data_IF_175390961517
#
_entry.id   IF_175390961517
#
_cell.length_a   1.000
_cell.length_b   1.000
_cell.length_c   1.000
_cell.angle_alpha   90.00
_cell.angle_beta   90.00
_cell.angle_gamma   90.00
#
_symmetry.space_group_name_H-M   'P 1'
#
loop_
_entity.id
_entity.type
_entity.pdbx_description
1 polymer ?
#
# COMPACT_ATOMS: atom_id res chain seq x y z
N UNK A 1 34.14 18.52 13.27
CA UNK A 1 33.63 19.88 13.11
C UNK A 1 34.52 19.88 11.59
N UNK A 2 33.00 20.05 10.39
CA UNK A 2 33.77 20.69 9.29
C UNK A 2 34.91 21.65 9.49
N UNK A 3 36.12 21.68 8.44
CA UNK A 3 36.88 22.65 8.02
C UNK A 3 36.51 24.07 7.66
N UNK A 4 36.92 24.89 8.12
CA UNK A 4 36.27 26.30 7.53
C UNK A 4 36.44 26.52 5.59
N UNK A 5 37.77 25.38 5.09
CA UNK A 5 37.84 25.40 3.62
C UNK A 5 36.18 24.30 3.32
N UNK A 6 35.65 23.81 3.57
CA UNK A 6 34.80 23.13 3.48
C UNK A 6 33.31 23.67 3.70
N UNK A 7 33.40 24.75 4.53
CA UNK A 7 31.89 25.61 3.90
C UNK A 7 32.35 26.93 3.04
N UNK A 8 33.93 27.20 2.90
CA UNK A 8 33.73 27.88 1.88
C UNK A 8 33.31 27.59 0.51
N UNK A 9 33.93 26.16 0.40
CA UNK A 9 33.93 25.36 -0.83
C UNK A 9 32.08 24.99 -1.39
N UNK A 10 31.24 24.99 -0.48
CA UNK A 10 29.96 24.65 -0.62
C UNK A 10 29.24 26.43 -1.32
N UNK A 11 29.85 26.85 0.31
CA UNK A 11 29.53 28.10 -1.00
C UNK A 11 29.57 28.75 -2.07
N UNK A 12 30.97 28.57 -2.86
CA UNK A 12 31.08 28.74 -3.84
C UNK A 12 30.35 27.72 -5.18
N UNK A 13 30.31 26.58 -4.40
CA UNK A 13 29.05 25.90 -5.65
C UNK A 13 28.05 26.28 -5.63
N UNK A 14 27.58 26.42 -4.54
CA UNK A 14 25.76 27.08 -4.14
C UNK A 14 26.08 28.20 -5.71
N UNK A 15 26.77 29.07 -5.21
CA UNK A 15 27.21 30.96 -5.48
C UNK A 15 27.29 30.19 -7.31
N UNK A 16 27.61 29.35 -7.73
CA UNK A 16 27.91 29.31 -9.11
C UNK A 16 26.54 28.90 -9.76
N UNK A 17 26.12 27.79 -9.11
CA UNK A 17 24.98 27.55 -9.52
C UNK A 17 23.49 28.38 -10.10
N UNK A 18 23.37 29.23 -8.45
CA UNK A 18 22.59 30.55 -8.92
C UNK A 18 23.17 31.24 -9.87
N UNK A 19 24.19 31.51 -10.04
CA UNK A 19 24.36 32.50 -11.12
C UNK A 19 24.47 31.63 -12.57
N UNK A 20 24.24 30.76 -12.78
CA UNK A 20 24.30 29.41 -13.73
C UNK A 20 22.00 29.62 -14.15
N UNK A 21 21.67 30.06 -13.03
CA UNK A 21 19.94 29.51 -13.39
C UNK A 21 19.59 31.13 -13.81
N UNK A 22 20.18 32.03 -13.31
CA UNK A 22 19.55 33.25 -13.71
C UNK A 22 20.85 34.17 -14.94
N UNK A 23 21.24 33.57 -15.43
CA UNK A 23 22.00 33.82 -16.44
C UNK A 23 21.09 33.65 -17.74
N UNK A 24 20.94 34.66 -18.82
CA UNK A 24 20.00 34.45 -19.68
C UNK A 24 20.63 33.91 -21.00
N UNK A 25 22.08 34.26 -21.52
CA UNK A 25 22.91 33.23 -22.28
C UNK A 25 22.99 32.40 -22.56
N UNK A 26 23.07 31.32 -23.28
CA UNK A 26 22.81 29.60 -23.16
C UNK A 26 24.81 29.41 -22.53
N UNK A 27 25.65 30.27 -23.73
CA UNK A 27 27.14 30.01 -23.46
C UNK A 27 27.33 30.68 -22.32
N UNK A 28 27.44 31.30 -21.65
CA UNK A 28 27.50 32.08 -19.75
C UNK A 28 26.97 30.79 -18.85
N UNK A 29 25.83 30.00 -19.54
CA UNK A 29 25.62 29.04 -18.26
C UNK A 29 26.71 27.97 -18.72
N UNK A 30 26.90 27.13 -19.80
CA UNK A 30 28.02 26.20 -20.11
C UNK A 30 28.97 26.60 -19.21
N UNK A 31 29.65 28.27 -19.25
CA UNK A 31 30.80 28.41 -18.60
C UNK A 31 30.84 28.42 -17.15
N UNK A 32 30.10 28.68 -16.67
CA UNK A 32 29.53 28.30 -15.11
C UNK A 32 29.33 27.07 -14.49
N UNK A 33 29.06 25.91 -15.57
CA UNK A 33 28.86 24.47 -15.28
C UNK A 33 29.77 24.53 -15.22
N UNK A 34 30.98 24.35 -16.75
CA UNK A 34 32.24 23.74 -16.43
C UNK A 34 33.40 24.49 -15.56
N UNK A 35 33.16 25.21 -14.73
CA UNK A 35 33.58 26.25 -13.80
C UNK A 35 33.53 25.48 -12.20
N UNK A 36 32.30 24.57 -12.15
CA UNK A 36 31.56 24.38 -10.89
C UNK A 36 31.94 23.06 -11.36
N UNK A 37 31.99 22.10 -12.29
CA UNK A 37 32.62 20.65 -12.27
C UNK A 37 34.46 21.17 -12.37
N UNK A 38 34.62 21.70 -12.26
CA UNK A 38 36.37 22.28 -12.51
C UNK A 38 36.74 22.22 -10.97
N UNK A 39 35.88 22.74 -10.25
CA UNK A 39 36.30 23.52 -8.35
C UNK A 39 35.83 21.95 -7.75
N UNK A 40 34.55 20.73 -8.33
CA UNK A 40 34.28 20.00 -7.71
C UNK A 40 35.55 18.62 -7.87
N UNK A 41 36.24 18.70 -8.81
CA UNK A 41 37.48 17.65 -9.74
C UNK A 41 38.53 18.43 -8.85
N UNK A 42 39.09 19.39 -8.09
CA UNK A 42 39.96 19.88 -7.42
C UNK A 42 39.71 19.68 -6.20
N UNK A 43 38.24 20.49 -5.94
CA UNK A 43 38.08 19.63 -4.13
C UNK A 43 37.92 18.00 -3.77
N UNK A 44 38.03 17.42 -4.77
CA UNK A 44 37.76 15.83 -4.24
C UNK A 44 39.29 15.24 -4.22
N UNK A 45 40.28 16.14 -4.72
CA UNK A 45 41.76 15.58 -4.29
C UNK A 45 42.29 15.88 -2.67
N UNK A 46 41.58 16.46 -2.05
CA UNK A 46 41.42 16.75 -0.62
C UNK A 46 40.95 15.99 0.88
N UNK A 47 40.21 15.19 -0.01
CA UNK A 47 39.55 14.45 1.26
C UNK A 47 39.49 12.70 1.05
N UNK A 48 40.59 12.18 1.59
CA UNK A 48 41.22 10.84 1.04
C UNK A 48 41.52 11.12 2.97
N UNK A 49 40.44 10.32 3.84
CA UNK A 49 41.25 10.12 5.53
C UNK A 49 41.26 8.91 5.97
N UNK A 50 42.63 8.50 5.89
CA UNK A 50 43.33 7.21 6.23
C UNK A 50 42.16 7.02 7.43
N UNK A 51 41.51 5.69 7.39
CA UNK A 51 40.88 5.33 8.56
C UNK A 51 42.28 4.50 9.48
N UNK A 52 41.63 4.38 11.43
CA UNK A 52 42.73 3.66 12.19
C UNK A 52 41.65 2.48 11.92
N UNK A 53 42.19 1.04 12.10
CA UNK A 53 41.89 0.20 12.39
C UNK A 53 41.55 0.35 14.43
N UNK A 54 40.70 0.06 15.15
CA UNK A 54 40.35 -0.61 16.14
C UNK A 54 40.06 -1.85 16.52
N UNK A 55 41.53 -2.68 16.53
CA UNK A 55 41.43 -4.11 17.27
C UNK A 55 40.11 -4.22 19.13
N UNK A 56 39.06 -4.35 18.76
CA UNK A 56 38.85 -5.00 20.35
C UNK A 56 38.59 -6.20 20.68
N UNK A 57 39.37 -6.79 21.84
CA UNK A 57 39.57 -8.16 22.05
C UNK A 57 38.74 -8.63 22.62
N UNK A 58 38.92 -9.98 22.91
CA UNK A 58 37.83 -10.82 23.25
C UNK A 58 37.32 -10.92 24.98
N UNK A 59 36.04 -11.29 24.80
CA UNK A 59 35.58 -11.99 26.19
C UNK A 59 34.88 -13.77 25.96
N UNK A 60 35.42 -14.58 26.30
CA UNK A 60 35.20 -15.40 26.06
C UNK A 60 33.93 -16.03 27.70
N UNK A 61 32.99 -16.25 26.76
CA UNK A 61 31.73 -16.46 28.05
C UNK A 61 31.19 -18.38 27.32
N UNK A 62 32.14 -19.06 28.19
CA UNK A 62 31.74 -20.34 28.16
C UNK A 62 30.21 -21.16 28.84
N UNK A 63 29.56 -21.76 27.81
CA UNK A 63 27.86 -21.56 28.03
C UNK A 63 27.66 -22.72 28.96
N UNK A 64 26.48 -22.47 29.62
CA UNK A 64 25.89 -23.14 30.58
C UNK A 64 24.53 -24.40 29.67
N UNK A 65 25.02 -25.24 29.68
CA UNK A 65 24.33 -26.61 29.45
C UNK A 65 22.90 -26.78 30.08
N UNK A 66 21.91 -26.66 29.45
CA UNK A 66 20.36 -26.98 29.77
C UNK A 66 19.91 -27.67 28.94
N UNK A 67 19.88 -28.97 29.13
CA UNK A 67 19.09 -29.60 28.29
C UNK A 67 17.56 -29.23 28.23
N UNK A 68 16.42 -28.86 27.32
CA UNK A 68 15.34 -28.72 26.73
C UNK A 68 15.11 -29.67 25.61
N UNK A 69 14.83 -30.16 25.40
CA UNK A 69 14.01 -30.98 24.04
C UNK A 69 12.86 -30.39 23.70
N UNK A 70 13.50 -29.62 22.84
CA UNK A 70 12.13 -28.73 21.31
C UNK A 70 12.76 -29.19 20.80
N UNK A 71 11.27 -29.30 20.06
CA UNK A 71 10.95 -30.15 18.45
C UNK A 71 11.09 -29.05 17.54
N UNK A 72 11.38 -28.88 16.34
CA UNK A 72 11.36 -27.87 15.51
C UNK A 72 11.71 -26.64 15.24
N UNK A 73 13.72 -27.00 15.68
CA UNK A 73 14.19 -25.20 15.13
C UNK A 73 13.88 -25.48 13.56
N UNK A 74 12.98 -24.39 13.13
CA UNK A 74 12.84 -23.48 11.79
C UNK A 74 14.24 -24.02 10.74
N UNK A 75 14.30 -25.10 9.95
CA UNK A 75 14.74 -24.90 8.95
C UNK A 75 14.96 -23.34 8.31
N UNK A 76 16.00 -22.81 8.70
CA UNK A 76 15.93 -21.04 7.72
C UNK A 76 16.19 -22.13 6.56
N UNK A 77 15.04 -21.95 5.03
CA UNK A 77 15.31 -22.43 4.01
C UNK A 77 16.15 -21.38 3.21
N UNK A 78 17.27 -22.38 2.99
CA UNK A 78 17.78 -21.43 2.21
C UNK A 78 17.55 -20.87 0.77
N UNK A 79 17.42 -19.86 0.68
CA UNK A 79 17.08 -18.71 0.07
C UNK A 79 17.94 -19.19 -1.26
N UNK A 80 17.18 -19.89 -2.55
CA UNK A 80 18.79 -20.28 -3.48
C UNK A 80 18.92 -18.79 -4.32
N UNK A 81 20.13 -18.96 -4.96
CA UNK A 81 20.92 -17.77 -5.70
C UNK A 81 20.27 -17.62 -7.18
N UNK A 82 19.13 -17.12 -7.27
CA UNK A 82 18.28 -17.19 -8.76
C UNK A 82 17.66 -15.47 -9.01
N UNK A 83 17.99 -15.20 -10.03
CA UNK A 83 17.36 -14.07 -10.52
C UNK A 83 16.09 -13.90 -11.19
N UNK A 84 15.43 -13.17 -11.09
CA UNK A 84 14.17 -12.70 -11.50
C UNK A 84 14.12 -13.03 -12.92
N UNK A 85 13.27 -14.41 -13.34
CA UNK A 85 12.39 -14.22 -14.56
C UNK A 85 11.19 -13.79 -14.88
N UNK A 86 11.07 -13.18 -16.17
CA UNK A 86 10.08 -12.81 -16.74
C UNK A 86 9.69 -13.63 -17.67
N UNK A 87 8.43 -13.93 -17.48
CA UNK A 87 7.40 -14.99 -18.43
C UNK A 87 6.07 -13.73 -19.35
N UNK A 88 6.18 -13.72 -20.46
CA UNK A 88 5.19 -12.83 -21.10
C UNK A 88 4.01 -14.00 -21.69
N UNK A 89 2.72 -13.57 -21.15
CA UNK A 89 1.53 -14.58 -22.01
C UNK A 89 1.01 -13.88 -23.15
N UNK A 90 1.39 -14.28 -24.20
CA UNK A 90 0.65 -13.19 -25.25
C UNK A 90 -0.78 -14.15 -25.94
N UNK A 91 -1.84 -15.06 -24.95
CA UNK A 91 -2.57 -15.38 -25.05
C UNK A 91 -3.61 -14.83 -24.38
N UNK A 92 -3.82 -13.84 -23.92
CA UNK A 92 -4.59 -12.64 -23.55
C UNK A 92 -5.03 -12.33 -25.01
N UNK A 93 -6.37 -11.87 -25.28
CA UNK A 93 -7.24 -11.04 -26.37
C UNK A 93 -6.08 -10.08 -26.47
N UNK A 94 -6.09 -9.79 -28.42
CA UNK A 94 -4.76 -9.15 -28.98
C UNK A 94 -4.18 -7.53 -28.05
N UNK A 95 -5.56 -6.84 -26.76
CA UNK A 95 -5.14 -5.53 -26.28
C UNK A 95 -4.70 -6.14 -25.06
N UNK A 96 -4.69 -6.94 -24.36
CA UNK A 96 -4.19 -7.81 -22.91
C UNK A 96 -3.24 -8.38 -22.91
N UNK A 97 -2.28 -7.98 -22.06
CA UNK A 97 -0.99 -8.83 -22.08
C UNK A 97 -0.22 -8.73 -20.34
N UNK A 98 -0.59 -10.02 -20.36
CA UNK A 98 0.17 -10.69 -18.76
C UNK A 98 1.69 -11.12 -18.56
N UNK A 99 2.08 -9.85 -17.69
CA UNK A 99 3.80 -10.24 -17.95
C UNK A 99 3.95 -10.47 -16.01
N UNK A 100 4.83 -11.45 -15.76
CA UNK A 100 4.50 -12.64 -15.20
C UNK A 100 6.83 -12.57 -14.13
N UNK A 101 7.00 -11.99 -13.24
CA UNK A 101 7.87 -11.78 -12.80
C UNK A 101 8.11 -12.97 -11.31
N UNK A 102 8.62 -14.09 -11.38
CA UNK A 102 8.91 -14.81 -10.55
C UNK A 102 10.41 -14.66 -10.11
N UNK A 103 10.98 -14.80 -8.36
CA UNK A 103 12.35 -13.85 -7.68
C UNK A 103 12.48 -15.33 -7.22
N UNK A 104 13.64 -14.98 -7.02
CA UNK A 104 14.25 -16.18 -5.99
C UNK A 104 13.40 -16.86 -4.40
N UNK A 105 12.38 -16.01 -4.01
CA UNK A 105 12.07 -16.43 -3.17
C UNK A 105 10.55 -16.99 -3.03
N UNK A 106 10.42 -17.05 -4.80
CA UNK A 106 9.13 -18.02 -4.60
C UNK A 106 9.67 -19.48 -4.49
N UNK A 107 8.40 -19.94 -4.21
CA UNK A 107 8.30 -20.99 -3.75
C UNK A 107 7.35 -22.47 -4.83
N UNK A 108 7.81 -23.26 -5.45
CA UNK A 108 6.69 -23.68 -6.65
C UNK A 108 5.83 -24.75 -5.76
N UNK A 109 6.31 -24.80 -4.27
CA UNK A 109 5.64 -26.17 -4.31
C UNK A 109 4.12 -25.31 -3.36
N UNK A 110 4.28 -24.03 -2.89
CA UNK A 110 3.46 -23.30 -2.18
C UNK A 110 3.36 -21.51 -2.96
N UNK A 111 2.23 -21.41 -3.27
CA UNK A 111 1.19 -19.97 -3.51
C UNK A 111 1.43 -18.94 -2.21
N UNK A 112 2.40 -17.66 -2.84
CA UNK A 112 2.25 -16.86 -1.62
C UNK A 112 0.69 -16.84 -1.02
N UNK A 113 0.35 -16.72 0.24
CA UNK A 113 -0.54 -16.39 0.80
C UNK A 113 -1.37 -14.94 0.75
N UNK A 114 -0.55 -13.76 0.66
CA UNK A 114 -0.86 -12.23 -0.21
C UNK A 114 -1.04 -12.09 -1.11
N UNK A 115 -2.19 -11.27 -1.56
CA UNK A 115 -1.92 -11.08 -2.94
C UNK A 115 -2.39 -9.21 -2.91
N UNK A 116 -1.18 -8.42 -3.10
CA UNK A 116 -1.35 -6.67 -2.91
C UNK A 116 -1.52 -6.52 -4.24
N UNK A 117 -2.84 -5.84 -4.97
CA UNK A 117 -3.61 -5.42 -5.75
C UNK A 117 -2.99 -4.03 -6.03
N UNK A 118 -2.80 -3.09 -7.17
CA UNK A 118 -2.67 -2.01 -7.12
C UNK A 118 -3.23 -1.63 -8.95
N UNK A 119 -3.27 -0.52 -9.11
CA UNK A 119 -4.25 -0.05 -10.68
C UNK A 119 -3.28 1.26 -10.88
N UNK A 120 -2.87 1.55 -11.96
CA UNK A 120 -1.96 3.12 -12.74
C UNK A 120 -2.42 2.99 -13.73
N UNK A 121 -3.24 4.16 -14.29
CA UNK A 121 -2.88 4.78 -15.44
C UNK A 121 -1.68 4.80 -15.90
N UNK A 122 -0.41 5.93 -15.51
CA UNK A 122 0.26 5.80 -15.67
C UNK A 122 1.78 6.25 -14.63
N UNK A 123 2.95 6.62 -15.22
CA UNK A 123 3.83 6.99 -13.57
C UNK A 123 2.85 8.29 -12.94
N UNK A 124 2.18 9.13 -13.88
CA UNK A 124 2.08 10.02 -12.94
C UNK A 124 0.78 9.66 -11.69
N UNK A 125 0.33 8.22 -11.88
CA UNK A 125 -0.60 7.86 -11.21
C UNK A 125 -0.07 7.74 -9.36
N UNK A 126 1.31 7.74 -9.44
CA UNK A 126 2.10 7.31 -8.06
C UNK A 126 1.93 8.85 -7.96
N UNK A 127 2.12 8.32 -6.23
CA UNK A 127 1.78 9.85 -5.17
C UNK A 127 2.59 10.40 -5.33
N UNK A 128 2.18 12.25 -5.72
CA UNK A 128 2.80 13.54 -5.15
C UNK A 128 2.73 14.46 -3.60
N UNK A 129 3.35 14.63 -3.04
CA UNK A 129 3.06 16.32 -2.18
C UNK A 129 4.16 17.34 -2.64
N UNK A 130 3.41 18.18 -2.48
CA UNK A 130 4.61 19.40 -2.77
C UNK A 130 5.57 19.40 -1.84
N UNK A 131 6.86 19.82 -2.33
CA UNK A 131 7.98 19.83 -1.54
C UNK A 131 8.48 18.21 -1.04
N UNK A 132 7.51 16.83 -1.69
CA UNK A 132 8.25 15.74 -1.31
C UNK A 132 9.03 15.35 -2.63
N UNK A 133 10.02 14.53 -2.84
CA UNK A 133 9.73 13.77 -4.26
C UNK A 133 9.13 12.61 -5.06
N UNK A 134 8.50 12.94 -5.60
CA UNK A 134 7.48 12.53 -6.76
C UNK A 134 7.78 10.68 -6.06
N UNK A 135 6.38 9.71 -5.95
CA UNK A 135 6.84 7.84 -5.55
C UNK A 135 6.50 7.73 -6.89
N UNK A 136 7.60 6.76 -7.30
CA UNK A 136 7.65 5.93 -8.22
C UNK A 136 7.16 4.25 -7.71
N UNK A 137 6.87 3.32 -8.93
CA UNK A 137 7.14 2.20 -8.71
C UNK A 137 7.96 1.89 -7.27
N UNK A 138 8.87 1.76 -7.57
CA UNK A 138 10.36 1.41 -6.49
C UNK A 138 9.26 1.86 -4.94
N UNK A 139 9.36 3.06 -5.09
CA UNK A 139 8.69 3.51 -3.23
C UNK A 139 7.47 2.78 -2.91
N UNK A 140 6.92 2.44 -3.92
CA UNK A 140 5.80 1.35 -3.57
C UNK A 140 6.21 0.33 -3.05
N UNK A 141 7.13 -0.46 -4.10
CA UNK A 141 7.86 -1.73 -3.68
C UNK A 141 8.38 -1.70 -2.20
N UNK A 142 8.75 -0.74 -1.96
CA UNK A 142 9.85 -0.69 -0.36
C UNK A 142 8.62 -0.20 0.48
N UNK A 143 7.47 0.74 0.12
CA UNK A 143 6.00 0.94 1.07
C UNK A 143 5.08 -0.45 1.55
N UNK A 144 5.40 -1.48 0.59
CA UNK A 144 4.83 -2.95 0.94
C UNK A 144 6.10 -3.66 1.53
N UNK A 145 7.38 -3.94 1.25
CA UNK A 145 8.19 -4.92 1.73
C UNK A 145 7.99 -4.22 3.16
N UNK A 146 7.95 -3.23 3.75
CA UNK A 146 8.14 -2.12 5.37
C UNK A 146 6.89 -3.47 5.81
N UNK A 147 5.76 -3.84 5.35
CA UNK A 147 5.02 -4.70 6.22
C UNK A 147 5.36 -5.68 6.54
N UNK A 148 6.84 -5.92 6.38
CA UNK A 148 7.23 -7.47 6.96
C UNK A 148 6.73 -8.77 6.76
N UNK A 149 5.98 -8.78 5.69
CA UNK A 149 5.35 -10.02 5.35
C UNK A 149 6.61 -11.08 4.91
N UNK A 150 6.61 -12.45 5.44
CA UNK A 150 7.75 -12.68 4.66
C UNK A 150 7.94 -12.74 3.10
N UNK A 151 9.15 -12.87 2.55
CA UNK A 151 8.87 -12.27 1.13
C UNK A 151 8.42 -13.54 0.02
N UNK A 152 8.34 -15.21 0.49
CA UNK A 152 7.84 -15.85 -0.05
C UNK A 152 6.34 -16.19 0.32
N UNK A 153 6.02 -15.53 0.72
CA UNK A 153 4.04 -15.03 1.31
C UNK A 153 3.79 -14.22 0.43
N UNK A 154 4.07 -12.86 0.04
CA UNK A 154 3.70 -11.91 -0.89
C UNK A 154 4.23 -11.99 -2.50
N UNK A 155 2.41 -11.48 -2.95
CA UNK A 155 2.66 -11.05 -4.35
C UNK A 155 2.18 -9.99 -4.52
N UNK A 156 2.38 -9.14 -5.52
CA UNK A 156 2.34 -8.62 -6.17
C UNK A 156 1.33 -8.68 -7.33
N UNK A 157 0.09 -7.81 -7.54
CA UNK A 157 -0.53 -8.06 -8.77
C UNK A 157 -0.95 -5.98 -9.43
N UNK A 158 -0.44 -6.03 -10.00
CA UNK A 158 -0.16 -4.52 -10.73
C UNK A 158 -1.39 -4.73 -12.18
N UNK A 159 -2.08 -3.57 -12.48
CA UNK A 159 -2.53 -2.87 -13.70
C UNK A 159 -2.11 -1.69 -14.62
N UNK A 160 -2.16 -1.59 -15.66
CA UNK A 160 -1.38 0.09 -16.26
C UNK A 160 -1.79 -0.65 -17.32
N UNK A 161 -2.63 0.82 -18.32
CA UNK A 161 -2.78 0.93 -20.07
C UNK A 161 -1.50 1.48 -19.96
N UNK A 162 -0.36 2.13 -19.46
CA UNK A 162 0.41 2.93 -20.08
C UNK A 162 1.57 2.25 -20.58
N UNK A 163 2.24 1.89 -21.90
CA UNK A 163 3.12 0.85 -22.10
C UNK A 163 4.68 1.44 -21.32
N UNK A 164 4.97 2.88 -21.70
CA UNK A 164 6.39 3.32 -20.95
C UNK A 164 6.83 2.98 -19.13
N UNK A 165 5.15 2.96 -18.89
CA UNK A 165 5.16 2.65 -17.32
C UNK A 165 5.53 0.90 -16.88
N UNK A 166 5.12 -0.05 -17.94
CA UNK A 166 5.23 -1.06 -18.02
C UNK A 166 6.91 -1.62 -18.34
N UNK A 167 7.35 -0.73 -19.42
CA UNK A 167 9.17 -0.96 -19.35
C UNK A 167 9.76 -0.59 -18.15
N UNK A 168 9.17 0.52 -17.23
CA UNK A 168 9.81 0.63 -16.17
C UNK A 168 9.99 -0.33 -15.33
N UNK A 169 8.75 -0.55 -15.05
CA UNK A 169 7.90 -1.39 -14.02
C UNK A 169 8.84 -2.75 -14.30
N UNK A 170 9.29 -3.08 -15.34
CA UNK A 170 9.82 -4.07 -16.32
C UNK A 170 11.30 -3.90 -15.77
N UNK A 171 11.69 -2.97 -16.26
CA UNK A 171 13.39 -2.50 -16.08
C UNK A 171 13.78 -3.07 -14.59
N UNK A 172 12.59 -1.97 -13.84
CA UNK A 172 12.82 -2.53 -12.08
C UNK A 172 13.20 -3.77 -11.09
N UNK A 173 11.82 -4.06 -11.91
CA UNK A 173 11.93 -5.95 -11.67
C UNK A 173 13.63 -6.54 -11.62
N UNK A 174 13.43 -6.77 -12.49
CA UNK A 174 14.56 -7.37 -13.80
C UNK A 174 15.65 -6.60 -13.10
N UNK A 175 16.46 -5.36 -12.59
CA UNK A 175 17.41 -4.83 -11.61
C UNK A 175 17.99 -5.26 -10.52
N UNK A 176 16.78 -5.17 -9.66
CA UNK A 176 16.31 -5.15 -8.66
C UNK A 176 16.29 -6.39 -7.40
N UNK A 177 17.13 -6.93 -6.90
CA UNK A 177 16.31 -7.61 -5.57
C UNK A 177 15.09 -7.51 -4.47
N UNK A 178 14.18 -7.84 -5.31
CA UNK A 178 12.87 -7.41 -4.66
C UNK A 178 12.50 -8.39 -3.80
N UNK A 179 12.06 -8.46 -2.25
CA UNK A 179 11.93 -9.29 -1.60
C UNK A 179 10.28 -9.63 -1.27
N UNK A 180 9.96 -9.78 -2.53
CA UNK A 180 8.61 -10.45 -3.29
C UNK A 180 8.64 -11.76 -3.65
N UNK A 181 7.49 -12.73 -3.90
CA UNK A 181 7.95 -14.05 -4.48
C UNK A 181 7.80 -13.75 -5.66
N UNK A 182 6.35 -13.11 -5.98
CA UNK A 182 6.66 -13.15 -7.52
C UNK A 182 5.31 -11.04 -8.01
N UNK A 183 5.55 -10.92 -9.10
CA UNK A 183 5.36 -9.54 -9.65
C UNK A 183 4.29 -10.23 -10.59
N UNK A 184 2.74 -9.31 -11.05
CA UNK A 184 2.05 -10.15 -12.11
C UNK A 184 1.29 -9.02 -12.37
N UNK A 185 1.98 -7.82 -13.51
CA UNK A 185 1.58 -6.95 -14.64
C UNK A 185 0.93 -7.31 -15.63
N UNK A 186 -0.75 -7.45 -15.63
CA UNK A 186 -1.81 -6.84 -16.55
C UNK A 186 -1.52 -5.83 -17.13
N UNK A 187 -0.92 -5.63 -18.64
CA UNK A 187 -1.00 -4.41 -19.22
C UNK A 187 -2.61 -4.45 -20.31
N UNK A 188 -3.01 -3.19 -20.30
CA UNK A 188 -4.22 -2.97 -20.46
C UNK A 188 -4.59 -1.90 -21.40
N UNK A 189 -3.99 -1.36 -22.56
CA UNK A 189 -4.13 -0.29 -22.88
C UNK A 189 -5.13 0.51 -23.65
N UNK A 190 -6.20 -0.61 -23.88
CA UNK A 190 -7.77 0.19 -24.14
C UNK A 190 -8.69 0.18 -22.88
N UNK A 191 -8.30 0.15 -21.71
CA UNK A 191 -8.69 -0.06 -20.29
C UNK A 191 -9.14 2.08 -20.49
N UNK A 192 -10.10 2.43 -20.21
CA UNK A 192 -10.31 3.66 -19.53
C UNK A 192 -10.24 3.80 -17.97
N UNK A 193 -8.66 4.00 -17.79
CA UNK A 193 -8.34 4.47 -16.29
C UNK A 193 -9.03 5.71 -16.03
N UNK A 194 -9.77 5.82 -15.25
CA UNK A 194 -10.12 6.89 -14.33
C UNK A 194 -9.63 6.79 -12.93
N UNK A 195 -8.62 7.46 -12.29
CA UNK A 195 -8.17 6.94 -11.10
C UNK A 195 -8.04 8.79 -10.33
N UNK A 196 -8.28 9.05 -9.24
CA UNK A 196 -8.46 10.09 -8.46
C UNK A 196 -10.18 10.56 -8.46
N UNK A 197 -10.47 11.35 -7.32
CA UNK A 197 -11.75 11.38 -6.92
C UNK A 197 -12.67 11.65 -7.95
N UNK A 198 -12.21 12.09 -9.15
CA UNK A 198 -13.19 12.27 -10.03
C UNK A 198 -13.73 11.20 -11.20
N UNK A 199 -13.05 9.90 -10.79
CA UNK A 199 -12.84 8.63 -11.87
C UNK A 199 -14.93 8.28 -11.63
N UNK A 200 -15.13 8.26 -12.76
CA UNK A 200 -16.43 7.91 -13.34
C UNK A 200 -16.95 6.74 -12.86
N UNK A 201 -17.75 6.45 -12.88
CA UNK A 201 -18.71 4.88 -12.31
C UNK A 201 -17.95 3.82 -13.20
N UNK A 202 -16.55 3.99 -13.85
CA UNK A 202 -15.71 2.45 -14.35
C UNK A 202 -14.89 2.20 -13.72
N UNK A 203 -14.13 2.65 -12.91
CA UNK A 203 -12.98 2.59 -11.91
C UNK A 203 -13.30 1.30 -11.34
N UNK A 204 -14.76 0.72 -11.52
CA UNK A 204 -14.68 -0.78 -10.89
C UNK A 204 -14.73 -1.78 -11.87
N UNK A 205 -14.47 -1.66 -13.07
CA UNK A 205 -13.75 -2.62 -14.18
C UNK A 205 -13.01 -2.75 -13.96
N UNK A 206 -11.66 -2.20 -13.64
CA UNK A 206 -10.55 -2.11 -13.79
C UNK A 206 -9.67 -3.05 -12.37
N UNK A 207 -10.83 -2.96 -11.39
CA UNK A 207 -10.48 -3.78 -10.14
C UNK A 207 -11.03 -4.92 -10.34
N UNK A 208 -12.47 -4.92 -11.15
CA UNK A 208 -12.77 -6.72 -10.96
C UNK A 208 -12.01 -7.23 -12.25
N UNK A 209 -11.31 -6.73 -13.25
CA UNK A 209 -10.61 -7.26 -14.08
C UNK A 209 -9.43 -8.01 -13.44
N UNK A 210 -8.60 -7.10 -12.30
CA UNK A 210 -7.54 -7.23 -11.66
C UNK A 210 -7.43 -7.93 -10.89
N UNK A 211 -8.56 -8.06 -9.94
CA UNK A 211 -8.98 -9.33 -9.06
C UNK A 211 -9.59 -10.72 -9.95
N UNK A 212 -10.29 -10.51 -11.33
CA UNK A 212 -10.64 -12.11 -11.77
C UNK A 212 -8.93 -12.71 -12.60
N UNK A 213 -8.05 -12.01 -12.89
CA UNK A 213 -7.17 -12.14 -13.52
C UNK A 213 -6.21 -12.75 -12.80
N UNK A 214 -5.89 -11.92 -11.43
CA UNK A 214 -4.59 -12.27 -10.45
C UNK A 214 -5.06 -12.87 -8.97
N UNK A 215 -6.35 -13.10 -8.69
CA UNK A 215 -7.15 -13.50 -7.49
C UNK A 215 -6.82 -15.03 -7.39
N UNK A 216 -6.00 -15.76 -7.43
CA UNK A 216 -6.03 -17.36 -7.70
C UNK A 216 -6.24 -18.21 -6.07
N UNK A 217 -5.01 -18.25 -5.35
CA UNK A 217 -5.67 -19.16 -4.12
C UNK A 217 -5.30 -18.09 -2.19
N UNK A 218 -4.76 -17.28 -2.61
CA UNK A 218 -4.31 -16.19 -1.55
C UNK A 218 -5.37 -16.22 -0.57
N UNK A 219 -5.17 -16.52 0.77
CA UNK A 219 -6.08 -16.04 2.06
C UNK A 219 -6.46 -14.98 1.83
N UNK A 220 -5.31 -13.87 1.71
CA UNK A 220 -5.19 -12.33 1.81
C UNK A 220 -5.08 -11.65 0.81
N UNK A 221 -5.83 -10.46 0.49
CA UNK A 221 -6.26 -9.69 -0.95
C UNK A 221 -6.08 -8.55 -0.03
N UNK A 222 -4.84 -7.66 -0.33
CA UNK A 222 -4.99 -6.16 0.30
C UNK A 222 -4.93 -4.87 -1.34
N UNK A 223 -5.82 -4.58 -1.19
CA UNK A 223 -6.20 -3.26 -2.68
C UNK A 223 -5.15 -1.74 -1.70
N UNK A 224 -4.20 -1.60 -2.98
CA UNK A 224 -3.88 -0.10 -2.41
C UNK A 224 -3.64 0.69 -3.70
N UNK A 225 -4.41 1.60 -3.34
CA UNK A 225 -4.56 2.86 -4.23
C UNK A 225 -2.99 3.32 -4.36
N UNK A 226 -2.91 3.89 -5.81
CA UNK A 226 -1.11 4.61 -6.10
C UNK A 226 -0.90 5.25 -5.47
N UNK A 227 -1.36 6.12 -5.42
CA UNK A 227 -1.42 7.66 -4.82
C UNK A 227 -1.66 7.72 -3.06
N UNK A 228 -1.87 6.10 -2.29
CA UNK A 228 -1.55 6.21 -0.92
C UNK A 228 0.42 6.73 -0.37
N UNK A 229 0.45 7.46 -0.35
CA UNK A 229 1.65 8.32 0.33
C UNK A 229 2.74 7.25 1.53
N UNK A 230 1.63 7.15 2.54
CA UNK A 230 2.77 6.30 3.87
C UNK A 230 1.46 5.20 4.08
N UNK A 231 1.80 4.16 4.45
CA UNK A 231 1.36 3.22 5.22
C UNK A 231 1.96 3.11 6.26
N UNK A 232 0.75 2.70 7.43
CA UNK A 232 1.48 2.12 8.96
C UNK A 232 2.02 0.65 9.01
N UNK A 233 3.40 0.68 9.74
CA UNK A 233 3.91 -0.42 9.56
C UNK A 233 3.43 -1.49 10.31
N UNK A 234 3.37 -2.81 10.06
CA UNK A 234 2.49 -3.87 10.22
C UNK A 234 1.62 -3.87 10.31
N UNK A 235 1.03 -3.37 9.30
CA UNK A 235 -0.92 -2.60 8.76
C UNK A 235 -0.80 -4.60 8.30
N UNK A 236 -0.49 -5.30 7.51
CA UNK A 236 -0.68 -6.20 7.36
C UNK A 236 -0.87 -7.48 8.17
N UNK A 237 0.31 -7.72 9.03
CA UNK A 237 -0.07 -8.53 10.14
C UNK A 237 -1.49 -8.36 11.10
N UNK A 238 -1.75 -7.03 11.51
CA UNK A 238 -3.04 -6.06 12.19
C UNK A 238 -4.14 -6.99 11.15
N UNK A 239 -4.29 -6.86 9.88
CA UNK A 239 -5.15 -7.39 8.81
C UNK A 239 -5.12 -9.15 8.76
N UNK A 240 -4.27 -9.30 9.13
CA UNK A 240 -4.56 -11.04 9.58
C UNK A 240 -4.97 -11.80 10.76
N UNK A 241 -4.09 -10.47 11.81
CA UNK A 241 -4.59 -10.86 13.15
C UNK A 241 -6.18 -10.70 13.32
N UNK A 242 -6.68 -9.84 12.75
CA UNK A 242 -8.25 -9.67 13.33
C UNK A 242 -9.08 -10.37 12.11
N UNK A 243 -8.49 -10.64 11.07
CA UNK A 243 -8.92 -12.16 10.12
C UNK A 243 -9.20 -13.29 10.91
N UNK A 244 -8.33 -13.87 11.29
CA UNK A 244 -8.39 -15.23 12.11
C UNK A 244 -8.80 -14.89 13.32
N UNK A 245 -9.38 -13.80 14.21
CA UNK A 245 -9.82 -13.42 15.27
C UNK A 245 -11.36 -14.38 15.27
N UNK A 246 -12.11 -14.16 16.25
CA UNK A 246 -13.41 -14.70 16.62
C UNK A 246 -13.96 -13.17 17.27
N UNK A 247 -15.19 -12.93 16.14
CA UNK A 247 -15.72 -11.50 16.11
C UNK A 247 -15.93 -11.36 18.02
N UNK A 248 -15.99 -12.55 18.59
CA UNK A 248 -16.69 -12.47 20.21
C UNK A 248 -15.53 -12.12 21.07
N UNK A 249 -14.11 -11.77 20.10
CA UNK A 249 -13.25 -11.56 21.10
C UNK A 249 -12.54 -10.32 20.49
N UNK A 250 -13.22 -9.50 19.70
CA UNK A 250 -12.87 -8.07 19.29
C UNK A 250 -13.53 -7.33 20.08
N UNK A 251 -13.06 -6.24 20.88
CA UNK A 251 -13.94 -4.98 20.99
C UNK A 251 -14.33 -4.62 19.41
N UNK A 252 -15.48 -4.14 19.17
CA UNK A 252 -15.84 -3.58 18.07
C UNK A 252 -16.83 -2.33 18.57
N UNK A 253 -16.41 -1.22 18.29
CA UNK A 253 -16.93 -0.07 17.95
C UNK A 253 -18.38 0.01 16.68
N UNK A 254 -19.43 0.81 17.99
CA UNK A 254 -20.57 0.72 16.43
C UNK A 254 -21.05 -0.37 16.54
N UNK A 255 -21.26 -1.70 17.18
CA UNK A 255 -22.25 -2.33 17.56
C UNK A 255 -23.22 -1.98 17.29
N UNK A 256 -24.63 -2.51 16.35
CA UNK A 256 -25.96 -2.39 16.89
C UNK A 256 -26.03 -3.17 18.14
N UNK A 257 -27.01 -2.11 18.79
CA UNK A 257 -27.19 -2.68 19.99
C UNK A 257 -28.76 -3.21 19.80
N UNK A 258 -29.17 -4.22 20.45
CA UNK A 258 -30.38 -5.34 20.35
C UNK A 258 -30.75 -6.27 20.71
N UNK A 259 -31.62 -7.05 20.73
CA UNK A 259 -31.59 -8.56 20.98
C UNK A 259 -31.50 -8.88 19.15
N UNK A 260 -31.34 -9.92 18.67
CA UNK A 260 -30.75 -10.40 17.30
C UNK A 260 -29.96 -9.33 17.20
N UNK A 261 -28.92 -8.43 17.17
CA UNK A 261 -28.07 -7.87 16.78
C UNK A 261 -26.67 -8.71 16.62
N UNK A 262 -26.52 -9.42 15.70
CA UNK A 262 -25.38 -10.09 15.56
C UNK A 262 -24.29 -9.71 14.66
N UNK A 263 -23.47 -9.36 15.14
CA UNK A 263 -21.95 -9.26 14.46
C UNK A 263 -21.51 -10.28 13.15
N UNK A 264 -21.86 -9.93 12.21
CA UNK A 264 -21.20 -10.55 10.81
C UNK A 264 -19.71 -11.04 10.82
N UNK A 265 -19.55 -12.35 10.43
CA UNK A 265 -17.90 -12.26 10.51
C UNK A 265 -17.20 -11.17 9.58
N UNK A 266 -16.17 -11.01 10.01
CA UNK A 266 -14.92 -9.98 9.10
C UNK A 266 -14.41 -10.54 7.65
N UNK A 267 -15.24 -9.79 6.87
CA UNK A 267 -15.12 -10.32 5.10
C UNK A 267 -13.92 -9.14 4.53
N UNK A 268 -14.29 -7.44 4.96
CA UNK A 268 -13.47 -6.80 4.27
C UNK A 268 -13.19 -5.79 5.81
N UNK A 269 -11.95 -5.45 5.85
CA UNK A 269 -11.72 -4.22 6.75
C UNK A 269 -10.77 -3.03 5.51
N UNK A 270 -10.81 -2.01 5.91
CA UNK A 270 -10.22 -0.80 5.57
C UNK A 270 -9.15 0.07 7.07
N UNK A 271 -8.84 0.87 6.71
CA UNK A 271 -7.91 1.89 7.62
C UNK A 271 -8.60 3.77 7.13
N UNK A 272 -7.95 4.36 7.90
CA UNK A 272 -8.42 5.59 8.08
C UNK A 272 -7.29 6.17 7.02
N UNK A 273 -7.90 6.98 6.16
CA UNK A 273 -6.98 7.96 5.57
C UNK A 273 -6.90 9.67 5.81
N UNK A 274 -6.00 9.75 5.89
CA UNK A 274 -5.80 11.40 6.05
C UNK A 274 -4.62 11.91 4.67
N UNK A 275 -4.93 12.75 5.21
CA UNK A 275 -4.06 14.15 3.72
C UNK A 275 -3.47 15.18 4.95
N UNK A 276 -2.65 15.74 4.26
CA UNK A 276 -1.88 17.13 5.22
C UNK A 276 -2.63 18.10 5.96
N UNK A 277 -3.59 18.53 5.28
CA UNK A 277 -4.85 19.22 5.74
C UNK A 277 -5.97 18.79 6.06
N UNK A 278 -6.40 17.68 5.83
CA UNK A 278 -7.70 16.62 6.18
C UNK A 278 -7.68 15.51 6.22
N UNK A 279 -8.32 15.71 7.92
CA UNK A 279 -8.42 14.45 8.67
C UNK A 279 -9.34 13.13 7.87
N UNK A 280 -10.19 13.40 7.23
CA UNK A 280 -10.97 12.34 6.63
C UNK A 280 -11.20 12.39 5.15
N UNK A 281 -10.46 11.87 4.40
CA UNK A 281 -10.08 12.28 2.53
C UNK A 281 -11.35 10.96 2.09
N UNK A 282 -10.98 9.71 2.88
CA UNK A 282 -11.69 8.74 2.03
C UNK A 282 -13.34 8.71 2.86
N UNK A 283 -14.35 9.88 2.92
CA UNK A 283 -15.79 9.59 3.64
C UNK A 283 -16.67 8.48 3.27
N UNK A 284 -16.42 7.95 2.07
CA UNK A 284 -16.85 6.45 1.54
C UNK A 284 -16.74 5.30 2.72
N UNK A 285 -15.55 5.62 3.95
CA UNK A 285 -15.80 4.62 5.21
C UNK A 285 -16.64 5.48 5.95
N UNK A 286 -18.06 4.82 6.35
CA UNK A 286 -18.87 5.19 7.16
C UNK A 286 -19.71 4.20 8.08
N UNK A 287 -20.56 4.25 8.87
CA UNK A 287 -21.83 3.62 9.32
C UNK A 287 -22.81 4.73 9.01
N UNK A 288 -23.65 3.55 8.98
CA UNK A 288 -25.43 3.96 9.08
C UNK A 288 -26.23 3.64 9.93
N UNK A 289 -27.04 3.51 10.28
CA UNK A 289 -27.89 3.78 11.57
C UNK A 289 -28.52 1.94 11.19
N UNK A 290 -28.31 1.82 12.94
CA UNK A 290 -29.45 0.45 12.91
C UNK A 290 -30.46 0.02 12.70
N UNK A 291 -31.11 -1.04 12.76
CA UNK A 291 -32.38 -1.26 12.38
C UNK A 291 -33.39 -0.99 13.36
N UNK A 292 -33.16 -0.87 15.16
CA UNK A 292 -33.54 -0.22 16.00
C UNK A 292 -33.64 1.19 16.10
N UNK A 293 -32.63 1.95 15.39
CA UNK A 293 -32.91 3.29 15.19
C UNK A 293 -33.31 3.45 14.13
N UNK A 294 -33.69 2.74 12.91
CA UNK A 294 -34.19 2.93 11.90
C UNK A 294 -36.11 2.57 12.56
N UNK A 295 -36.27 1.93 13.17
CA UNK A 295 -37.86 1.53 13.36
C UNK A 295 -38.05 2.65 14.38
N UNK A 296 -37.14 3.08 15.27
CA UNK A 296 -37.77 4.41 16.29
C UNK A 296 -38.19 5.01 15.39
N UNK A 297 -36.83 5.59 14.25
CA UNK A 297 -37.29 6.78 13.45
C UNK A 297 -38.74 6.49 12.77
N UNK A 298 -39.35 5.57 11.97
CA UNK A 298 -40.39 5.19 11.54
C UNK A 298 -41.07 5.48 12.59
N UNK A 299 -41.32 4.86 13.74
CA UNK A 299 -42.61 5.40 14.50
C UNK A 299 -42.54 7.14 15.34
N UNK A 300 -41.35 7.97 14.51
CA UNK A 300 -41.33 9.34 15.15
C UNK A 300 -41.10 9.84 14.04
N UNK A 301 -41.74 10.68 12.88
CA UNK A 301 -41.64 10.94 11.96
C UNK A 301 -41.73 12.58 12.02
N UNK A 302 -41.57 13.25 13.63
CA UNK A 302 -41.31 14.27 13.96
C UNK A 302 -39.51 14.18 14.54
N UNK A 303 -38.79 13.56 14.38
CA UNK A 303 -37.88 13.38 14.97
C UNK A 303 -36.68 13.55 13.34
N UNK A 304 -36.69 14.96 12.97
CA UNK A 304 -35.22 15.19 12.34
C UNK A 304 -34.67 13.90 11.71
N UNK A 305 -34.36 13.91 10.19
CA UNK A 305 -33.50 13.11 10.04
C UNK A 305 -32.14 13.38 10.62
N UNK A 306 -31.98 11.54 11.39
CA UNK A 306 -30.71 10.95 11.05
C UNK A 306 -29.70 12.36 11.42
N UNK A 307 -29.24 13.60 12.02
CA UNK A 307 -28.97 14.55 11.26
C UNK A 307 -27.07 14.20 11.70
N UNK A 308 -26.55 13.70 11.93
CA UNK A 308 -25.81 12.45 12.64
C UNK A 308 -25.11 11.25 11.82
N UNK A 309 -25.66 11.21 10.74
CA UNK A 309 -25.70 9.81 9.74
C UNK A 309 -25.79 10.02 8.38
N UNK A 310 -25.34 9.52 7.56
CA UNK A 310 -24.13 8.96 7.69
C UNK A 310 -22.79 9.17 8.86
N UNK A 311 -22.43 8.15 9.53
CA UNK A 311 -21.46 8.58 10.84
C UNK A 311 -20.54 8.31 9.72
N UNK A 312 -19.73 9.13 9.59
CA UNK A 312 -17.96 8.55 8.90
C UNK A 312 -17.04 8.27 10.29
N UNK A 313 -16.08 7.15 8.96
CA UNK A 313 -15.18 6.80 10.59
C UNK A 313 -14.53 7.39 10.90
N UNK A 314 -13.81 8.89 10.67
CA UNK A 314 -13.23 9.79 11.53
C UNK A 314 -14.02 10.17 13.07
N UNK A 315 -15.11 10.02 12.98
CA UNK A 315 -16.22 10.48 14.07
C UNK A 315 -16.56 9.44 14.98
N UNK A 316 -16.33 8.51 14.51
CA UNK A 316 -16.38 6.74 15.29
C UNK A 316 -15.19 6.32 15.94
N UNK A 317 -14.10 6.76 15.46
CA UNK A 317 -12.43 6.60 15.78
C UNK A 317 -12.16 7.18 16.92
N UNK A 318 -12.95 7.99 17.74
CA UNK A 318 -12.53 8.76 18.60
C UNK A 318 -12.95 8.16 20.19
N UNK A 319 -12.06 7.89 20.76
CA UNK A 319 -11.95 7.13 21.78
C UNK A 319 -11.90 5.70 21.81
N UNK A 320 -11.25 4.75 20.29
CA UNK A 320 -11.35 3.71 20.04
C UNK A 320 -9.41 3.08 20.34
N UNK A 321 -9.24 2.32 20.87
CA UNK A 321 -7.74 1.91 20.48
C UNK A 321 -7.21 1.34 19.51
N UNK A 322 -6.15 0.54 19.13
CA UNK A 322 -5.40 -0.21 18.36
C UNK A 322 -6.04 -1.46 17.69
N UNK A 323 -6.55 -1.66 19.02
CA UNK A 323 -7.07 -3.36 19.12
C UNK A 323 -8.68 -3.63 18.88
N UNK A 324 -9.53 -2.18 18.84
CA UNK A 324 -10.71 -2.29 18.38
C UNK A 324 -10.97 -2.30 16.80
N UNK A 325 -12.13 -2.72 16.15
CA UNK A 325 -13.01 -2.61 15.33
C UNK A 325 -13.40 -1.54 15.38
N UNK A 326 -14.13 -1.15 14.30
CA UNK A 326 -15.35 -0.37 13.62
C UNK A 326 -16.11 -0.92 12.68
N UNK A 327 -17.17 -1.16 13.44
CA UNK A 327 -18.37 -2.24 12.22
C UNK A 327 -18.85 -0.54 11.24
N UNK A 328 -18.40 -1.18 9.89
CA UNK A 328 -18.68 -0.17 9.10
C UNK A 328 -20.24 -0.97 8.25
N UNK A 329 -20.42 0.54 7.41
CA UNK A 329 -21.51 0.18 6.48
C UNK A 329 -21.13 0.32 4.54
N UNK A 330 -20.08 1.65 4.45
CA UNK A 330 -19.40 1.71 3.83
C UNK A 330 -17.90 1.55 3.93
N UNK A 331 -17.37 1.75 3.18
CA UNK A 331 -15.35 1.12 3.15
C UNK A 331 -15.11 2.03 2.59
N UNK A 332 -13.89 2.79 3.03
CA UNK A 332 -12.85 3.60 2.05
C UNK A 332 -12.12 2.35 0.77
N UNK A 333 -11.75 3.24 0.13
CA UNK A 333 -10.95 2.11 -1.52
C UNK A 333 -9.37 2.64 -1.31
N UNK A 334 -8.88 2.94 -0.19
CA UNK A 334 -7.30 3.89 -0.63
C UNK A 334 -6.40 2.58 0.28
N UNK A 335 -7.14 1.88 0.96
CA UNK A 335 -6.40 0.76 1.60
C UNK A 335 -7.44 -0.26 2.06
N UNK A 336 -7.46 -1.38 1.24
CA UNK A 336 -8.80 -2.02 1.35
C UNK A 336 -7.68 -3.91 1.36
N UNK A 337 -7.70 -4.57 2.87
CA UNK A 337 -8.09 -5.96 3.08
C UNK A 337 -9.55 -6.71 2.42
N UNK A 338 -9.37 -7.48 2.33
CA UNK A 338 -10.68 -8.56 1.23
C UNK A 338 -9.77 -9.91 1.47
N UNK A 339 -11.13 -10.63 2.35
CA UNK A 339 -10.25 -12.09 2.65
C UNK A 339 -10.72 -12.57 0.94
N UNK A 340 -9.29 -13.27 0.99
CA UNK A 340 -9.29 -13.67 -0.72
C UNK A 340 -10.63 -14.91 -1.19
N UNK A 341 -10.99 -15.92 -0.33
CA UNK A 341 -12.18 -16.97 -0.46
C UNK A 341 -13.42 -16.22 -0.53
N UNK A 342 -13.36 -14.77 -0.23
CA UNK A 342 -14.86 -13.98 -0.53
C UNK A 342 -14.46 -13.72 -2.47
N UNK A 343 -14.13 -12.89 -2.51
CA UNK A 343 -13.76 -12.21 -4.20
C UNK A 343 -13.78 -14.16 -5.00
N UNK A 344 -13.05 -15.17 -4.27
CA UNK A 344 -13.16 -16.96 -5.15
C UNK A 344 -14.80 -17.04 -5.29
N UNK A 345 -15.75 -16.90 -4.04
CA UNK A 345 -17.16 -16.94 -3.84
C UNK A 345 -17.82 -16.13 -4.85
N UNK A 346 -17.15 -15.01 -5.37
CA UNK A 346 -17.80 -14.27 -6.48
C UNK A 346 -18.42 -12.77 -5.91
N UNK A 347 -17.94 -12.54 -4.57
CA UNK A 347 -17.67 -11.03 -4.49
C UNK A 347 -17.02 -10.29 -5.48
N UNK A 348 -17.04 -9.34 -5.50
CA UNK A 348 -16.50 -7.71 -6.77
C UNK A 348 -17.33 -6.74 -6.64
N UNK A 349 -16.41 -5.69 -7.09
CA UNK A 349 -17.30 -4.34 -7.22
C UNK A 349 -18.59 -4.67 -7.94
N UNK A 350 -19.70 -3.74 -7.81
CA UNK A 350 -20.78 -4.13 -8.34
C UNK A 350 -20.74 -3.14 -9.67
N UNK A 351 -21.97 -3.20 -10.22
CA UNK A 351 -22.27 -2.14 -11.73
C UNK A 351 -23.11 -1.44 -11.01
N UNK A 352 -23.25 -0.18 -11.61
CA UNK A 352 -24.00 0.99 -11.65
C UNK A 352 -24.51 1.55 -10.57
N UNK A 353 -25.04 2.12 -10.10
CA UNK A 353 -25.44 2.95 -8.81
C UNK A 353 -24.40 2.87 -7.79
N UNK A 354 -24.11 2.06 -7.46
CA UNK A 354 -23.29 1.30 -6.19
C UNK A 354 -22.03 0.72 -6.44
N UNK A 355 -21.35 1.35 -7.52
CA UNK A 355 -20.29 1.05 -8.14
C UNK A 355 -18.97 0.99 -7.47
N UNK A 356 -18.74 1.91 -6.27
CA UNK A 356 -17.97 2.11 -5.64
C UNK A 356 -17.61 1.54 -4.30
N UNK A 357 -16.78 1.49 -3.58
CA UNK A 357 -16.42 0.49 -2.31
C UNK A 357 -17.59 0.16 -1.49
N UNK A 358 -18.58 1.07 -1.42
CA UNK A 358 -19.67 1.25 -0.64
C UNK A 358 -20.84 0.06 -1.03
N UNK A 359 -21.01 0.00 -2.39
CA UNK A 359 -21.42 -0.91 -3.07
C UNK A 359 -20.59 -2.90 -2.83
N UNK A 360 -19.06 -2.49 -3.05
CA UNK A 360 -18.70 -3.71 -2.67
C UNK A 360 -19.09 -4.05 -1.07
N UNK A 361 -19.03 -3.73 0.08
CA UNK A 361 -19.44 -3.48 1.23
C UNK A 361 -20.67 -4.37 1.39
N UNK A 362 -21.66 -3.71 0.73
CA UNK A 362 -23.24 -4.28 0.73
C UNK A 362 -23.11 -5.88 0.23
N UNK A 363 -22.33 -5.91 -0.76
CA UNK A 363 -22.28 -7.16 -1.23
C UNK A 363 -21.99 -8.33 -0.76
N UNK A 364 -20.58 -7.58 0.30
CA UNK A 364 -20.26 -9.03 1.14
C UNK A 364 -20.94 -9.02 2.42
N UNK A 365 -21.83 -8.02 2.59
CA UNK A 365 -23.12 -8.34 3.83
C UNK A 365 -23.93 -9.42 3.14
N UNK A 366 -24.66 -8.93 1.75
CA UNK A 366 -25.60 -10.14 1.31
C UNK A 366 -24.77 -11.49 1.21
N UNK A 367 -23.57 -11.59 1.20
CA UNK A 367 -23.04 -12.98 1.45
C UNK A 367 -22.91 -13.44 3.05
N UNK A 368 -22.83 -13.09 3.64
CA UNK A 368 -23.64 -12.87 5.15
C UNK A 368 -22.08 -12.33 5.38
N UNK A 369 -21.03 -11.45 5.25
CA UNK A 369 -19.69 -11.39 5.86
C UNK A 369 -20.01 -9.89 6.27
N UNK A 370 -18.98 -9.32 7.59
CA UNK A 370 -19.12 -7.71 7.58
C UNK A 370 -17.82 -7.12 7.54
N UNK A 371 -18.22 -5.75 6.94
CA UNK A 371 -16.99 -4.79 6.91
C UNK A 371 -16.51 -4.01 8.08
N UNK A 372 -15.54 -3.48 8.47
CA UNK A 372 -15.18 -3.12 9.39
C UNK A 372 -13.83 -1.97 8.98
N UNK A 373 -13.41 -1.23 10.09
CA UNK A 373 -12.33 0.01 9.90
C UNK A 373 -11.64 -0.75 11.01
N UNK A 374 -10.54 -0.37 11.28
CA UNK A 374 -9.34 -0.13 12.12
C UNK A 374 -9.33 0.38 13.03
N UNK A 375 -9.46 0.52 14.49
CA UNK A 375 -9.66 1.61 15.98
C UNK A 375 -8.21 1.93 15.72
N UNK A 376 -8.09 3.07 16.74
CA UNK A 376 -7.05 3.76 17.25
C UNK A 376 -6.31 4.81 16.10
N UNK A 377 -5.28 4.02 16.01
CA UNK A 377 -3.83 5.07 15.44
C UNK A 377 -3.54 4.33 14.01
N UNK A 378 -4.60 3.18 13.44
CA UNK A 378 -4.07 2.75 12.22
C UNK A 378 -4.57 3.71 11.27
N UNK A 379 -4.06 4.59 10.18
CA UNK A 379 -3.92 5.57 9.13
C UNK A 379 -3.21 5.74 8.27
N UNK A 380 -3.47 5.55 7.30
CA UNK A 380 -3.13 6.03 6.08
C UNK A 380 -2.71 7.54 5.86
N UNK A 381 -1.84 7.60 4.87
CA UNK A 381 -1.61 8.79 4.46
C UNK A 381 -1.58 8.66 2.78
N UNK A 382 -2.65 9.75 2.35
CA UNK A 382 -2.51 10.09 0.98
C UNK A 382 -2.03 11.02 0.43
N UNK A 383 -1.45 11.41 -0.72
CA UNK A 383 -0.78 12.49 -1.36
C UNK A 383 -2.05 13.60 -1.38
N UNK A 384 -1.32 14.74 -1.25
CA UNK A 384 -1.92 16.11 -0.82
C UNK A 384 -2.20 16.28 -2.91
N UNK A 385 -3.01 17.08 -3.13
CA UNK A 385 -3.56 17.62 -4.19
C UNK A 385 -3.40 19.00 -5.11
#
# INVERSE_FOLDING_TARGET
>A
MLSILSIVFLIAIFLAARMAYISPSPQRRLLFILSALLLIALGSSFLNPLAPQATIGGVAVSPLESASSSPDSSRFREVPDRKTELKIDERTSSDVQKHSFITKYYDEERLPSTLVLVATKDDRSWGHNEGEPDRTFTDFLDLVSRQQVPPQDISIGLLTSNRESLDRYTTALLSKDIPIASVEIIYAPSIDFQIGPDATDRSFQSRNMLMKELVKKEDHVVWIDPDIFELPEGLFDRFYKVAKSWMEQIQVANAPKGKGSKLLPLGITTVMCRQTNYKDMVRNAYSGPSEAEMKEWQEDASRKPLKSWPKPMSHILAGTSDDTLVRLDGVGETVLYIRGDLIRKGLKWPQGDRSNSEGLCASAKDMGWGCYGLGGGWETRHTDI
#
